data_IF_475641492121
#
_entry.id   IF_475641492121
#
_cell.length_a   1.000
_cell.length_b   1.000
_cell.length_c   1.000
_cell.angle_alpha   90.00
_cell.angle_beta   90.00
_cell.angle_gamma   90.00
#
_symmetry.space_group_name_H-M   'P 1'
#
loop_
_entity.id
_entity.type
_entity.pdbx_description
1 polymer ?
#
# COMPACT_ATOMS: atom_id res chain seq x y z
N UNK A 1 -4.35 11.35 22.49
CA UNK A 1 -4.21 9.68 21.97
C UNK A 1 -4.08 8.86 23.05
N UNK A 2 -4.80 7.71 22.92
CA UNK A 2 -4.70 7.01 24.36
C UNK A 2 -3.50 5.91 24.40
N UNK A 3 -2.86 6.14 26.03
CA UNK A 3 -1.64 5.43 26.48
C UNK A 3 -1.61 3.97 26.33
N UNK A 4 -2.61 3.10 25.79
CA UNK A 4 -2.59 2.17 25.28
C UNK A 4 -2.12 2.06 23.57
N UNK A 5 -2.60 2.70 22.96
CA UNK A 5 -1.71 2.77 21.74
C UNK A 5 -0.61 3.32 21.63
N UNK A 6 -0.12 4.05 22.31
CA UNK A 6 1.31 4.46 22.18
C UNK A 6 2.08 3.00 22.65
N UNK A 7 1.39 2.63 23.88
CA UNK A 7 2.05 1.34 24.13
C UNK A 7 2.68 0.55 23.68
N UNK A 8 1.48 -0.04 22.61
CA UNK A 8 1.54 -0.97 21.98
C UNK A 8 2.12 -0.76 20.44
N UNK A 9 2.14 0.51 20.20
CA UNK A 9 3.27 1.09 18.51
C UNK A 9 4.88 0.89 19.41
N UNK A 10 5.14 1.44 20.85
CA UNK A 10 6.24 1.34 20.83
C UNK A 10 6.76 -0.61 21.26
N UNK A 11 5.82 -0.79 21.49
CA UNK A 11 5.93 -2.69 21.51
C UNK A 11 6.95 -3.27 20.16
N UNK A 12 5.75 -2.60 19.27
CA UNK A 12 5.67 -3.34 18.14
C UNK A 12 6.95 -2.43 17.30
N UNK A 13 7.39 -1.34 17.32
CA UNK A 13 8.93 -0.63 17.08
C UNK A 13 9.88 -1.13 18.02
N UNK A 14 9.57 -1.34 19.30
CA UNK A 14 10.88 -2.46 19.54
C UNK A 14 10.72 -3.73 18.60
N UNK A 15 10.01 -4.39 18.91
CA UNK A 15 9.75 -5.51 18.04
C UNK A 15 10.70 -5.90 16.37
N UNK A 16 10.70 -4.54 15.99
CA UNK A 16 11.37 -4.83 14.33
C UNK A 16 12.28 -4.08 14.30
N UNK A 17 12.87 -3.53 15.66
CA UNK A 17 14.42 -2.78 15.92
C UNK A 17 14.88 -4.04 16.17
N UNK A 18 14.89 -4.87 17.22
CA UNK A 18 15.37 -6.55 17.35
C UNK A 18 15.46 -6.78 16.29
N UNK A 19 14.26 -7.39 15.16
CA UNK A 19 14.35 -8.43 14.61
C UNK A 19 15.52 -7.68 13.70
N UNK A 20 15.83 -6.40 12.71
CA UNK A 20 16.27 -5.49 12.34
C UNK A 20 17.97 -5.75 12.90
N UNK A 21 18.27 -6.03 14.12
CA UNK A 21 19.68 -6.00 14.82
C UNK A 21 20.03 -7.52 14.91
N UNK A 22 19.17 -8.44 14.78
CA UNK A 22 19.58 -9.66 14.58
C UNK A 22 19.72 -10.24 13.06
N UNK A 23 18.90 -9.62 11.97
CA UNK A 23 19.25 -10.05 10.51
C UNK A 23 20.21 -9.44 10.21
N UNK A 24 20.85 -8.27 10.75
CA UNK A 24 21.83 -7.36 10.66
C UNK A 24 23.45 -8.56 10.79
N UNK A 25 23.09 -9.16 11.82
CA UNK A 25 23.91 -10.30 12.30
C UNK A 25 23.85 -11.14 11.16
N UNK A 26 22.70 -11.88 11.29
CA UNK A 26 23.02 -12.94 10.27
C UNK A 26 23.73 -12.51 8.87
N UNK A 27 23.50 -11.55 8.26
CA UNK A 27 23.59 -10.87 7.18
C UNK A 27 25.54 -10.80 7.38
N UNK A 28 26.26 -10.76 8.58
CA UNK A 28 27.62 -10.23 8.62
C UNK A 28 28.27 -11.53 9.04
N UNK A 29 27.54 -12.60 9.29
CA UNK A 29 27.85 -14.01 9.66
C UNK A 29 26.89 -14.99 9.80
N UNK A 30 26.58 -15.26 8.14
CA UNK A 30 25.96 -16.42 7.81
C UNK A 30 25.55 -17.41 8.52
N UNK A 31 24.92 -17.92 9.37
CA UNK A 31 24.41 -18.86 9.35
C UNK A 31 23.16 -19.84 8.89
N UNK A 32 22.61 -20.72 8.01
CA UNK A 32 21.52 -21.13 7.70
C UNK A 32 20.52 -21.55 8.53
N UNK A 33 20.41 -21.91 9.68
CA UNK A 33 19.73 -22.25 10.61
C UNK A 33 18.95 -21.17 11.46
N UNK A 34 20.14 -20.11 11.50
CA UNK A 34 19.73 -19.03 12.44
C UNK A 34 18.84 -17.88 11.34
N UNK A 35 19.24 -18.12 9.92
CA UNK A 35 18.64 -16.86 9.23
C UNK A 35 17.26 -17.73 8.75
N UNK A 36 17.03 -19.11 8.46
CA UNK A 36 15.45 -19.86 8.93
C UNK A 36 14.96 -19.82 9.92
N UNK A 37 15.92 -19.19 11.12
CA UNK A 37 14.46 -19.39 12.07
C UNK A 37 14.45 -17.75 12.16
N UNK A 38 15.39 -16.92 12.08
CA UNK A 38 14.93 -15.44 11.86
C UNK A 38 13.65 -14.84 11.00
N UNK A 39 13.99 -15.53 9.70
CA UNK A 39 12.68 -15.48 8.56
C UNK A 39 11.54 -15.85 9.17
N UNK A 40 11.61 -16.82 10.11
CA UNK A 40 10.02 -17.59 10.79
C UNK A 40 9.55 -16.36 11.59
N UNK A 41 10.37 -15.72 12.70
CA UNK A 41 10.22 -14.84 13.91
C UNK A 41 9.85 -13.31 12.68
N UNK A 42 10.31 -13.26 11.81
CA UNK A 42 9.77 -12.41 11.15
C UNK A 42 8.72 -12.06 10.41
N UNK A 43 8.29 -13.42 10.13
CA UNK A 43 6.42 -13.79 9.57
C UNK A 43 6.19 -13.60 10.61
N UNK A 44 6.12 -14.21 11.49
CA UNK A 44 4.92 -14.50 12.89
C UNK A 44 4.77 -12.37 13.15
N UNK A 45 6.10 -11.60 13.71
CA UNK A 45 6.35 -10.67 14.03
C UNK A 45 5.07 -9.86 12.42
N UNK A 46 5.45 -9.60 11.18
CA UNK A 46 4.40 -9.45 10.58
C UNK A 46 2.91 -9.74 10.84
N UNK A 47 2.78 -10.83 10.89
CA UNK A 47 1.69 -11.10 10.56
C UNK A 47 0.68 -10.89 11.93
N UNK A 48 1.20 -10.77 12.99
CA UNK A 48 0.73 -10.21 13.84
C UNK A 48 0.97 -8.25 13.65
N UNK A 49 1.42 -7.65 13.47
CA UNK A 49 1.21 -6.19 12.92
C UNK A 49 0.49 -5.90 11.56
N UNK A 50 0.37 -6.46 11.21
CA UNK A 50 -0.57 -6.81 9.89
C UNK A 50 -2.31 -7.35 10.38
N UNK A 51 -2.12 -7.22 11.53
CA UNK A 51 -3.27 -8.01 11.61
C UNK A 51 -3.88 -9.41 11.74
N UNK A 52 -3.18 -10.72 11.12
CA UNK A 52 -3.38 -11.16 9.62
C UNK A 52 -3.99 -11.31 8.50
N UNK A 53 -3.81 -10.31 8.07
CA UNK A 53 -4.27 -9.26 7.03
C UNK A 53 -3.17 -9.58 6.18
N UNK A 54 -3.33 -10.79 5.07
CA UNK A 54 -2.58 -11.09 3.76
C UNK A 54 -2.17 -10.22 2.40
N UNK A 55 -3.66 -8.79 3.26
CA UNK A 55 -3.75 -8.00 2.15
C UNK A 55 -2.64 -6.69 2.37
N UNK A 56 -2.17 -6.44 3.34
CA UNK A 56 -1.71 -5.17 4.22
C UNK A 56 -0.55 -5.42 3.87
N UNK A 57 0.01 -3.90 3.48
CA UNK A 57 1.34 -3.78 2.48
C UNK A 57 2.53 -4.49 3.48
N UNK A 58 3.05 -4.44 4.67
CA UNK A 58 3.76 -5.15 4.88
C UNK A 58 3.90 -6.61 5.11
N UNK A 59 2.48 -7.19 5.09
CA UNK A 59 2.95 -8.49 4.80
C UNK A 59 2.70 -9.15 3.20
N UNK A 60 2.30 -8.67 2.10
CA UNK A 60 2.90 -8.44 0.88
C UNK A 60 4.23 -7.71 0.90
N UNK A 61 4.60 -6.80 0.72
CA UNK A 61 6.05 -6.96 0.93
C UNK A 61 7.29 -7.56 1.06
N UNK A 62 6.54 -8.28 2.55
CA UNK A 62 7.56 -9.40 2.83
C UNK A 62 7.40 -10.91 1.89
N UNK A 63 6.63 -10.95 1.46
CA UNK A 63 6.25 -12.52 0.61
C UNK A 63 6.67 -11.68 -0.65
N UNK A 64 7.12 -10.78 -0.85
CA UNK A 64 7.46 -10.31 -2.17
C UNK A 64 9.23 -10.25 -1.96
N UNK A 65 9.48 -10.64 -0.72
CA UNK A 65 11.16 -10.33 -0.88
C UNK A 65 11.47 -11.83 -0.59
N UNK A 66 10.84 -12.79 -1.22
CA UNK A 66 10.61 -14.14 -1.24
C UNK A 66 10.76 -14.81 -3.05
N UNK A 67 10.50 -13.69 -3.50
CA UNK A 67 9.99 -13.37 -4.94
C UNK A 67 11.12 -13.44 -5.87
N UNK A 68 11.70 -14.86 -6.59
CA UNK A 68 12.33 -14.52 -7.25
C UNK A 68 12.33 -14.28 -8.65
N UNK A 69 12.89 -12.83 -9.44
CA UNK A 69 12.61 -11.99 -10.07
C UNK A 69 13.00 -13.10 -11.89
N UNK A 70 12.29 -13.22 -12.66
CA UNK A 70 12.83 -14.25 -13.96
C UNK A 70 14.02 -12.85 -14.63
N UNK A 71 15.28 -13.90 -14.35
CA UNK A 71 16.75 -13.03 -14.95
C UNK A 71 16.34 -12.71 -16.25
N UNK A 72 17.77 -12.15 -16.93
CA UNK A 72 17.98 -11.64 -18.68
C UNK A 72 17.83 -12.94 -19.22
N UNK A 73 16.71 -13.53 -19.87
CA UNK A 73 16.85 -14.77 -20.83
C UNK A 73 15.73 -15.93 -19.70
N UNK A 74 15.00 -15.75 -19.22
CA UNK A 74 14.14 -16.47 -18.26
C UNK A 74 14.70 -17.92 -17.31
N UNK A 75 16.24 -17.91 -16.99
CA UNK A 75 16.60 -18.35 -16.18
C UNK A 75 16.43 -18.26 -14.60
N UNK A 76 15.59 -19.01 -14.05
CA UNK A 76 15.14 -18.66 -12.81
C UNK A 76 16.69 -19.03 -12.22
N UNK A 77 17.35 -17.68 -11.92
CA UNK A 77 18.32 -17.69 -10.61
C UNK A 77 18.12 -17.75 -9.55
N UNK A 78 19.12 -18.99 -8.81
CA UNK A 78 19.14 -19.55 -7.24
C UNK A 78 19.38 -17.92 -6.46
N UNK A 79 18.05 -17.79 -5.26
CA UNK A 79 18.49 -16.10 -5.03
C UNK A 79 19.54 -16.40 -3.71
N UNK A 80 20.57 -16.02 -3.77
CA UNK A 80 21.56 -15.85 -2.80
C UNK A 80 20.31 -15.28 -1.33
N UNK A 81 20.56 -16.15 -0.08
CA UNK A 81 19.93 -16.05 1.14
C UNK A 81 20.65 -14.90 1.48
N UNK A 82 21.61 -14.29 1.41
CA UNK A 82 22.06 -13.13 1.75
C UNK A 82 21.02 -11.68 1.10
N UNK A 83 20.67 -11.95 -0.23
CA UNK A 83 20.02 -11.03 -1.19
C UNK A 83 18.93 -11.12 -0.41
N UNK A 84 17.76 -12.45 -0.16
CA UNK A 84 16.67 -12.14 0.76
C UNK A 84 16.73 -11.62 2.07
N UNK A 85 17.74 -12.34 2.78
CA UNK A 85 18.40 -11.60 4.54
C UNK A 85 18.39 -9.83 3.77
N UNK A 86 18.75 -9.15 2.65
CA UNK A 86 18.93 -7.63 2.56
C UNK A 86 17.57 -7.16 2.08
N UNK A 87 16.60 -8.06 1.83
CA UNK A 87 15.57 -7.51 1.63
C UNK A 87 13.91 -7.70 2.05
N UNK A 88 14.13 -8.66 3.18
CA UNK A 88 13.55 -8.90 4.43
C UNK A 88 14.10 -7.45 5.33
N UNK A 89 15.26 -7.09 5.38
CA UNK A 89 15.98 -6.12 6.28
C UNK A 89 15.12 -4.51 5.93
N UNK A 90 15.06 -4.41 4.29
CA UNK A 90 14.24 -3.46 3.69
C UNK A 90 12.94 -3.14 3.97
N UNK A 91 12.09 -4.19 4.11
CA UNK A 91 10.79 -4.23 4.66
C UNK A 91 10.90 -4.20 6.06
N UNK A 92 11.13 -4.28 7.12
CA UNK A 92 11.34 -4.08 8.35
C UNK A 92 11.77 -2.65 8.69
N UNK A 93 12.89 -1.68 7.87
CA UNK A 93 12.94 -0.66 7.70
C UNK A 93 12.14 0.00 7.47
N UNK A 94 11.46 0.12 6.23
CA UNK A 94 10.18 0.49 6.13
C UNK A 94 8.85 0.44 7.05
N UNK A 95 8.58 -0.57 7.45
CA UNK A 95 8.22 -0.82 8.90
C UNK A 95 8.39 0.39 9.99
N UNK A 96 9.51 0.32 10.11
CA UNK A 96 9.63 1.22 11.56
C UNK A 96 9.28 2.75 11.43
N UNK A 97 10.29 2.86 9.85
CA UNK A 97 9.82 4.35 9.41
C UNK A 97 8.56 4.61 9.24
N UNK A 98 6.99 3.73 9.07
CA UNK A 98 6.27 3.94 9.20
C UNK A 98 5.33 4.37 10.42
N UNK A 99 5.96 3.60 11.90
CA UNK A 99 5.69 3.41 12.80
C UNK A 99 6.08 5.16 13.65
N UNK A 100 7.13 5.51 13.21
CA UNK A 100 8.37 6.54 13.54
C UNK A 100 7.50 7.49 13.17
N UNK A 101 6.91 7.93 11.87
CA UNK A 101 6.50 8.60 11.36
C UNK A 101 5.21 9.25 12.05
N UNK A 102 4.79 8.34 12.98
CA UNK A 102 3.34 8.09 13.84
C UNK A 102 3.41 9.25 14.87
N UNK A 103 4.78 8.95 15.66
CA UNK A 103 5.34 9.85 16.60
C UNK A 103 5.58 11.88 15.83
N UNK A 104 5.77 11.72 14.88
CA UNK A 104 6.16 12.98 14.01
C UNK A 104 4.92 13.78 13.84
N UNK A 105 3.85 13.03 13.29
CA UNK A 105 2.45 13.64 12.92
C UNK A 105 1.69 14.20 14.70
N UNK A 106 2.08 13.47 15.73
CA UNK A 106 1.36 13.67 17.20
C UNK A 106 2.35 14.26 17.59
N UNK A 107 3.74 14.75 17.55
CA UNK A 107 4.52 15.84 18.10
C UNK A 107 4.77 17.34 17.83
N UNK A 108 4.03 17.48 16.40
CA UNK A 108 3.50 18.80 15.68
C UNK A 108 2.63 19.42 15.47
N UNK A 109 2.08 20.79 16.94
CA UNK A 109 1.10 21.12 16.45
C UNK A 109 1.14 21.94 14.84
N UNK A 110 0.93 21.37 14.12
CA UNK A 110 0.40 21.36 12.93
C UNK A 110 -0.76 21.89 12.95
N UNK A 111 -1.28 23.12 12.54
CA UNK A 111 -2.60 23.41 12.44
C UNK A 111 -3.33 22.26 11.56
N UNK A 112 -4.27 22.16 12.26
CA UNK A 112 -5.32 20.63 11.61
C UNK A 112 -5.31 20.97 10.30
N UNK A 113 -4.93 20.02 9.41
CA UNK A 113 -4.44 19.19 8.37
C UNK A 113 -6.03 19.35 7.84
N UNK A 114 -6.42 19.68 6.97
CA UNK A 114 -8.29 19.33 6.65
C UNK A 114 -8.07 17.95 6.52
N UNK A 115 -8.78 17.61 7.31
CA UNK A 115 -9.39 16.19 7.52
C UNK A 115 -10.05 15.25 6.13
N UNK A 116 -8.85 14.98 4.75
CA UNK A 116 -8.96 15.04 3.70
C UNK A 116 -9.98 13.46 3.94
N UNK A 117 -9.35 12.61 4.57
CA UNK A 117 -10.19 11.22 4.35
C UNK A 117 -10.97 10.66 5.55
N UNK A 118 -11.50 11.60 6.02
CA UNK A 118 -12.86 11.28 7.27
C UNK A 118 -14.06 10.23 6.71
N UNK A 119 -14.20 10.52 5.55
CA UNK A 119 -15.15 9.69 5.36
C UNK A 119 -15.04 8.48 4.98
N UNK A 120 -14.07 7.73 4.91
CA UNK A 120 -13.25 6.23 4.80
C UNK A 120 -14.03 5.88 6.00
N UNK A 121 -14.28 4.71 6.13
CA UNK A 121 -15.20 4.02 7.28
C UNK A 121 -13.37 3.22 8.08
N UNK A 122 -13.03 2.31 7.40
CA UNK A 122 -11.73 2.21 8.08
C UNK A 122 -10.74 3.17 8.34
N UNK A 123 -11.16 2.98 9.72
CA UNK A 123 -9.77 4.00 10.35
C UNK A 123 -8.60 4.34 10.07
N UNK A 124 -7.98 2.37 9.98
CA UNK A 124 -6.94 2.28 9.99
C UNK A 124 -6.13 2.46 8.27
N UNK A 125 -6.99 2.51 7.31
CA UNK A 125 -6.61 3.00 5.94
C UNK A 125 -6.31 4.67 6.16
N UNK A 126 -6.94 4.94 6.56
CA UNK A 126 -6.82 6.92 6.86
C UNK A 126 -5.86 7.44 6.77
N UNK A 127 -4.46 7.01 7.58
CA UNK A 127 -3.44 7.74 7.41
C UNK A 127 -2.43 7.10 6.15
N UNK A 128 -2.82 5.97 5.49
CA UNK A 128 -2.04 5.09 4.78
C UNK A 128 -2.80 5.86 3.08
N UNK A 129 -3.67 6.06 3.39
CA UNK A 129 -4.36 7.23 2.43
C UNK A 129 -3.96 8.59 2.26
N UNK A 130 -3.72 9.18 3.33
CA UNK A 130 -2.88 10.44 3.42
C UNK A 130 -1.87 11.00 2.84
N UNK A 131 -0.96 9.43 3.60
CA UNK A 131 0.53 9.48 2.61
C UNK A 131 0.79 9.00 1.41
N UNK A 132 0.28 7.85 1.04
CA UNK A 132 0.37 7.90 -0.28
C UNK A 132 -0.50 8.98 -1.30
N UNK A 133 -1.93 9.79 -0.98
CA UNK A 133 -2.41 10.57 -1.59
C UNK A 133 -1.50 12.31 -1.70
N UNK A 134 -0.47 12.23 -0.99
CA UNK A 134 0.72 13.24 -0.51
C UNK A 134 1.32 12.84 -1.80
N UNK A 135 2.17 11.67 -1.41
CA UNK A 135 3.19 11.01 -2.08
C UNK A 135 3.07 11.19 -3.68
N UNK A 136 1.43 11.03 -4.32
CA UNK A 136 1.52 10.73 -5.39
C UNK A 136 1.14 12.39 -6.01
N UNK A 137 0.96 13.52 -5.12
CA UNK A 137 1.02 14.65 -5.43
C UNK A 137 2.51 14.90 -5.47
N UNK A 138 3.32 15.02 -5.12
CA UNK A 138 5.11 15.00 -5.02
C UNK A 138 5.21 14.57 -6.18
N UNK A 139 5.38 13.04 -6.36
CA UNK A 139 5.72 12.69 -7.69
C UNK A 139 5.47 13.39 -8.53
N UNK A 140 4.07 13.83 -8.92
CA UNK A 140 3.31 14.42 -9.99
C UNK A 140 4.47 15.53 -10.37
N UNK A 141 4.49 16.58 -8.74
CA UNK A 141 5.20 17.74 -9.15
C UNK A 141 6.56 17.66 -9.56
N UNK A 142 7.49 16.73 -9.19
CA UNK A 142 8.63 16.07 -9.37
C UNK A 142 9.21 15.29 -11.17
N UNK A 143 7.87 15.36 -11.52
CA UNK A 143 7.99 14.28 -12.77
C UNK A 143 7.95 13.86 -13.17
N UNK A 144 7.82 13.12 -11.98
CA UNK A 144 7.45 11.08 -12.10
C UNK A 144 6.10 10.36 -12.41
N UNK A 145 5.71 10.51 -13.47
CA UNK A 145 4.93 10.54 -13.89
C UNK A 145 4.02 9.29 -13.36
N UNK A 146 4.94 7.95 -13.50
CA UNK A 146 4.38 6.51 -13.56
C UNK A 146 3.98 6.34 -12.07
N UNK A 147 4.94 6.64 -11.22
CA UNK A 147 4.56 6.07 -9.51
C UNK A 147 3.30 7.72 -9.46
N UNK A 148 3.38 8.58 -9.80
CA UNK A 148 2.23 9.69 -9.21
C UNK A 148 0.72 8.85 -10.07
N UNK A 149 0.81 8.27 -11.17
CA UNK A 149 -0.29 7.84 -11.45
C UNK A 149 -0.73 6.20 -10.89
N UNK A 150 0.20 5.31 -10.42
CA UNK A 150 0.12 4.10 -9.84
C UNK A 150 -0.48 4.55 -8.51
N UNK A 151 0.34 5.58 -7.73
CA UNK A 151 -0.31 5.66 -6.45
C UNK A 151 -1.81 6.71 -6.02
N UNK A 152 -2.08 7.45 -7.44
CA UNK A 152 -3.38 8.00 -7.73
C UNK A 152 -4.75 6.55 -7.69
N UNK A 153 -4.03 5.60 -8.78
CA UNK A 153 -4.67 4.79 -8.91
C UNK A 153 -5.28 3.97 -7.89
N UNK A 154 -3.97 3.64 -7.00
CA UNK A 154 -4.19 2.70 -6.10
C UNK A 154 -4.82 3.19 -4.56
N UNK A 155 -4.90 4.77 -4.58
CA UNK A 155 -5.63 5.35 -3.57
C UNK A 155 -6.99 5.32 -3.79
N UNK A 156 -7.21 5.45 -5.02
CA UNK A 156 -8.55 5.57 -6.02
C UNK A 156 -9.64 3.82 -5.66
N UNK A 157 -8.27 2.94 -6.17
CA UNK A 157 -8.77 1.32 -5.89
C UNK A 157 -9.16 0.93 -4.21
N UNK A 158 -8.70 1.27 -3.00
CA UNK A 158 -8.47 1.62 -1.73
C UNK A 158 -10.01 2.30 -1.40
N UNK A 159 -10.10 3.49 -1.80
CA UNK A 159 -11.82 3.85 -1.29
C UNK A 159 -12.91 3.44 -2.07
N UNK A 160 -12.89 3.17 -3.31
CA UNK A 160 -13.28 2.31 -3.67
C UNK A 160 -14.04 1.07 -3.17
N UNK A 161 -13.17 0.69 -2.33
CA UNK A 161 -12.95 -1.11 -1.74
C UNK A 161 -13.53 -0.54 -0.53
N UNK A 162 -13.37 0.14 -0.04
CA UNK A 162 -14.11 0.43 1.93
C UNK A 162 -15.41 1.51 1.00
N UNK A 163 -15.67 1.89 0.47
CA UNK A 163 -17.34 2.31 0.40
C UNK A 163 -18.21 1.37 -0.33
N UNK A 164 -17.48 0.22 -1.17
CA UNK A 164 -18.09 -0.96 -1.15
C UNK A 164 -18.48 -1.85 -0.02
N UNK A 165 -17.38 -2.32 0.18
CA UNK A 165 -17.34 -2.84 1.77
C UNK A 165 -18.70 -2.53 2.64
N UNK A 166 -18.91 -1.09 2.54
CA UNK A 166 -19.81 -0.79 4.05
C UNK A 166 -21.27 -0.04 3.30
N UNK A 167 -21.22 -0.14 1.78
CA UNK A 167 -22.42 -0.14 1.09
C UNK A 167 -23.81 -0.62 1.50
N UNK A 168 -24.64 0.09 1.69
CA UNK A 168 -26.40 -0.53 2.04
C UNK A 168 -26.73 -1.69 1.34
N UNK A 169 -26.19 -1.22 0.16
CA UNK A 169 -26.39 -2.71 -0.94
C UNK A 169 -25.86 -3.10 -1.21
N UNK A 170 -24.91 -4.38 -1.44
CA UNK A 170 -24.48 -5.45 -1.79
C UNK A 170 -24.15 -5.75 -3.16
N UNK A 171 -22.97 -5.27 -3.71
CA UNK A 171 -23.20 -4.73 -4.94
C UNK A 171 -23.23 -6.26 -5.80
N UNK A 172 -24.08 -5.91 -6.99
CA UNK A 172 -24.04 -7.55 -7.86
C UNK A 172 -23.32 -7.61 -8.06
N UNK A 173 -22.47 -8.26 -7.29
CA UNK A 173 -21.06 -9.51 -7.86
C UNK A 173 -21.30 -10.60 -7.91
N UNK A 174 -20.65 -11.92 -8.36
CA UNK A 174 -20.93 -12.69 -8.43
C UNK A 174 -20.94 -13.62 -7.36
N UNK A 175 -21.83 -14.43 -6.61
CA UNK A 175 -22.21 -14.57 -5.74
C UNK A 175 -20.61 -15.65 -4.94
N UNK A 176 -19.98 -15.60 -4.21
CA UNK A 176 -18.77 -15.79 -3.23
C UNK A 176 -17.72 -15.23 -3.95
N UNK A 177 -17.74 -14.07 -4.19
CA UNK A 177 -16.67 -13.58 -4.75
C UNK A 177 -16.08 -12.56 -4.07
N UNK A 178 -15.38 -12.67 -2.91
CA UNK A 178 -14.54 -11.47 -2.01
C UNK A 178 -14.22 -10.21 -3.17
N UNK A 179 -14.25 -9.00 -2.75
CA UNK A 179 -14.31 -7.63 -3.00
C UNK A 179 -12.61 -7.16 -3.26
N UNK A 180 -12.43 -8.14 -2.46
CA UNK A 180 -10.37 -8.07 -2.65
C UNK A 180 -10.16 -8.92 -3.75
N UNK A 181 -10.75 -9.89 -4.64
CA UNK A 181 -10.54 -10.58 -5.72
C UNK A 181 -10.88 -9.48 -7.22
N UNK A 182 -11.77 -8.65 -6.64
CA UNK A 182 -12.35 -8.04 -7.94
C UNK A 182 -11.43 -7.14 -8.67
N UNK A 183 -11.74 -6.71 -10.16
CA UNK A 183 -10.52 -5.87 -10.53
C UNK A 183 -10.43 -4.57 -10.14
N UNK A 184 -9.66 -3.43 -10.66
CA UNK A 184 -10.22 -2.66 -10.11
C UNK A 184 -11.32 -1.78 -11.63
N UNK A 185 -11.48 -2.16 -12.45
CA UNK A 185 -12.46 -2.18 -12.82
C UNK A 185 -13.59 -2.37 -12.87
N UNK A 186 -14.19 -3.76 -12.36
CA UNK A 186 -15.36 -4.08 -11.72
C UNK A 186 -15.88 -3.69 -10.65
N UNK A 187 -15.07 -2.68 -9.79
CA UNK A 187 -14.94 -1.67 -8.76
C UNK A 187 -15.50 -0.79 -9.00
N UNK A 188 -15.53 0.00 -9.77
CA UNK A 188 -15.49 1.29 -10.29
C UNK A 188 -16.82 1.07 -11.10
N UNK A 189 -16.98 0.35 -11.77
CA UNK A 189 -18.38 -0.48 -12.43
C UNK A 189 -19.92 -0.03 -11.21
N UNK A 190 -19.19 -1.12 -9.89
CA UNK A 190 -19.84 -1.51 -9.02
C UNK A 190 -19.98 -0.67 -8.12
N UNK A 191 -19.37 0.75 -8.10
CA UNK A 191 -19.51 1.73 -7.46
C UNK A 191 -20.72 3.22 -8.07
N UNK A 192 -20.11 2.99 -9.17
CA UNK A 192 -21.28 3.62 -10.65
C UNK A 192 -22.88 3.19 -10.23
N UNK A 193 -22.62 1.72 -10.44
CA UNK A 193 -24.03 1.18 -10.00
C UNK A 193 -25.05 1.18 -8.59
N UNK A 194 -23.79 1.24 -7.73
CA UNK A 194 -24.26 1.60 -6.15
C UNK A 194 -24.77 3.00 -6.21
N UNK A 195 -24.35 3.87 -7.11
CA UNK A 195 -24.42 5.64 -6.91
C UNK A 195 -23.70 5.85 -5.66
N UNK A 196 -22.43 5.56 -5.56
CA UNK A 196 -21.65 5.74 -4.74
C UNK A 196 -20.79 7.02 -5.32
N UNK A 197 -20.49 6.77 -6.80
CA UNK A 197 -19.78 7.76 -7.35
C UNK A 197 -20.14 8.03 -8.40
N UNK A 198 -20.16 9.43 -9.07
CA UNK A 198 -21.14 9.91 -10.40
C UNK A 198 -20.75 10.05 -11.93
N UNK A 199 -19.84 9.11 -12.06
CA UNK A 199 -19.44 8.67 -13.33
C UNK A 199 -18.15 9.28 -13.81
N UNK A 200 -17.27 9.89 -12.73
CA UNK A 200 -15.89 10.41 -12.78
C UNK A 200 -14.91 9.96 -13.41
N UNK A 201 -14.72 8.35 -12.90
CA UNK A 201 -13.95 7.41 -13.16
C UNK A 201 -13.96 7.08 -15.21
N UNK A 202 -14.97 7.74 -16.07
CA UNK A 202 -14.87 7.19 -17.18
C UNK A 202 -13.98 8.12 -17.87
N UNK A 203 -13.53 9.08 -16.91
CA UNK A 203 -11.96 9.67 -17.71
C UNK A 203 -11.09 9.36 -17.33
N UNK A 204 -10.83 8.59 -16.66
CA UNK A 204 -9.57 7.77 -16.57
C UNK A 204 -9.18 6.83 -17.80
N UNK A 205 -7.57 7.84 -17.87
CA UNK A 205 -6.86 7.35 -19.00
C UNK A 205 -6.74 5.20 -19.25
N UNK A 206 -6.83 4.80 -20.11
CA UNK A 206 -6.61 3.32 -21.01
C UNK A 206 -5.20 2.92 -19.96
N UNK A 207 -4.30 3.31 -19.57
CA UNK A 207 -3.38 2.98 -18.90
C UNK A 207 -3.24 2.96 -17.10
N UNK A 208 -4.30 3.89 -16.76
CA UNK A 208 -4.56 4.12 -15.17
C UNK A 208 -5.65 2.93 -15.09
N UNK A 209 -6.60 2.45 -16.51
CA UNK A 209 -7.62 1.21 -15.86
C UNK A 209 -6.50 0.40 -15.43
N UNK A 210 -5.22 -0.25 -16.04
CA UNK A 210 -4.61 -1.04 -15.90
C UNK A 210 -3.09 -0.70 -14.99
N UNK A 211 -3.05 0.06 -13.90
CA UNK A 211 -2.29 0.46 -13.49
C UNK A 211 -1.48 -0.59 -12.27
N UNK A 212 -1.83 -1.74 -12.29
CA UNK A 212 -1.55 -2.84 -11.80
C UNK A 212 -0.14 -3.32 -12.44
N UNK A 213 -0.69 -3.24 -13.77
CA UNK A 213 0.74 -3.92 -15.09
C UNK A 213 1.45 -2.87 -14.89
N UNK A 214 1.55 -1.74 -14.65
CA UNK A 214 2.71 -0.84 -14.43
C UNK A 214 3.36 -0.97 -13.27
N UNK A 215 3.07 -1.62 -12.54
CA UNK A 215 4.53 -2.23 -11.29
C UNK A 215 4.88 -3.54 -11.52
N UNK A 216 5.87 -3.46 -10.15
CA UNK A 216 7.11 -4.78 -10.31
C UNK A 216 6.57 -5.50 -9.17
N UNK A 217 6.70 -6.34 -8.56
CA UNK A 217 6.70 -7.18 -7.92
C UNK A 217 6.67 -6.68 -6.30
N UNK A 218 7.00 -5.32 -6.10
CA UNK A 218 7.29 -4.52 -4.63
C UNK A 218 6.21 -3.54 -4.69
N UNK A 219 5.38 -3.35 -6.01
CA UNK A 219 4.59 -2.16 -6.12
C UNK A 219 4.95 -1.06 -6.96
N UNK A 220 6.62 -0.91 -6.98
CA UNK A 220 6.78 0.07 -7.49
C UNK A 220 6.68 0.38 -9.10
N UNK A 221 6.43 1.23 -9.80
CA UNK A 221 6.61 1.51 -11.13
C UNK A 221 7.70 0.76 -12.21
N UNK A 222 7.59 0.12 -13.05
CA UNK A 222 8.39 -0.56 -13.63
C UNK A 222 9.27 0.25 -14.46
N UNK A 223 10.61 -0.05 -15.07
CA UNK A 223 11.35 0.32 -15.23
C UNK A 223 11.18 1.61 -16.76
N UNK A 224 10.17 0.62 -17.47
CA UNK A 224 9.89 0.65 -18.77
C UNK A 224 8.16 1.20 -18.92
N UNK A 225 8.01 1.07 -17.58
CA UNK A 225 6.38 1.88 -17.77
C UNK A 225 6.56 3.29 -18.01
N UNK A 226 5.62 3.78 -19.39
CA UNK A 226 5.65 4.99 -20.08
C UNK A 226 4.01 5.22 -19.58
N UNK A 227 4.42 6.50 -18.79
CA UNK A 227 3.03 7.59 -18.46
C UNK A 227 3.10 8.66 -18.71
N UNK A 228 2.51 9.43 -19.49
CA UNK A 228 2.93 10.96 -19.98
C UNK A 228 2.10 11.84 -18.62
N UNK A 229 2.52 12.86 -18.58
CA UNK A 229 2.04 13.99 -17.87
C UNK A 229 0.76 14.12 -17.67
N UNK A 230 -0.27 14.21 -19.03
CA UNK A 230 -1.50 14.54 -18.50
C UNK A 230 -2.09 13.19 -18.39
N UNK A 231 -1.58 12.32 -18.55
CA UNK A 231 -1.97 10.72 -18.15
C UNK A 231 -2.00 10.91 -16.35
N UNK A 232 -0.90 10.82 -16.14
CA UNK A 232 -0.84 11.19 -14.53
C UNK A 232 -1.61 12.28 -14.04
N UNK A 233 -2.02 13.30 -14.57
CA UNK A 233 -2.64 15.04 -14.06
C UNK A 233 -4.20 14.23 -13.92
N UNK A 234 -4.62 13.51 -15.13
CA UNK A 234 -5.96 13.10 -15.21
C UNK A 234 -6.34 12.08 -13.82
N UNK A 235 -5.69 11.08 -13.95
CA UNK A 235 -5.69 10.23 -12.92
C UNK A 235 -5.80 10.71 -11.48
N UNK A 236 -4.97 11.81 -11.33
CA UNK A 236 -5.12 12.66 -10.02
C UNK A 236 -6.39 13.46 -9.95
N UNK A 237 -6.90 14.28 -11.02
CA UNK A 237 -7.78 14.55 -11.20
C UNK A 237 -9.11 13.71 -10.87
N UNK A 238 -9.27 12.86 -11.41
CA UNK A 238 -10.39 11.41 -11.46
C UNK A 238 -10.84 11.26 -9.72
N UNK A 239 -9.22 11.39 -9.27
CA UNK A 239 -9.27 10.74 -7.95
C UNK A 239 -9.78 12.16 -6.94
N UNK A 240 -9.72 13.18 -7.05
CA UNK A 240 -10.44 14.21 -6.47
C UNK A 240 -11.69 14.14 -6.91
N UNK A 241 -11.92 14.21 -7.91
CA UNK A 241 -13.45 13.64 -7.96
C UNK A 241 -13.72 12.77 -6.92
N UNK A 242 -13.77 11.55 -7.28
CA UNK A 242 -14.14 10.33 -6.40
C UNK A 242 -14.19 10.56 -4.94
N UNK A 243 -13.23 11.56 -4.10
CA UNK A 243 -13.14 11.65 -3.00
C UNK A 243 -14.14 12.67 -2.40
N UNK A 244 -14.31 13.77 -3.45
CA UNK A 244 -15.86 14.55 -3.40
C UNK A 244 -17.24 14.06 -3.40
N UNK A 245 -17.12 12.85 -4.00
CA UNK A 245 -18.31 11.94 -4.35
C UNK A 245 -18.51 11.21 -3.07
N UNK A 246 -17.66 10.74 -2.66
CA UNK A 246 -17.52 9.59 -1.46
C UNK A 246 -17.41 10.83 0.03
N UNK A 247 -17.32 11.76 -0.49
CA UNK A 247 -17.76 12.32 0.85
C UNK A 247 -18.88 13.03 1.41
N UNK A 248 -19.71 13.05 2.27
CA UNK A 248 -21.12 13.43 2.31
C UNK A 248 -20.98 14.63 3.32
N UNK A 249 -20.16 15.31 3.37
CA UNK A 249 -19.87 16.00 3.91
C UNK A 249 -19.58 17.75 3.28
N UNK A 250 -19.08 17.66 2.17
CA UNK A 250 -18.98 18.51 0.91
C UNK A 250 -19.81 18.55 -0.24
#
# INVERSE_FOLDING_TARGET
MDDSLRHQRDASLALIEDLIRRGRRIRSTPEPDAARAWQGDCAAAINQLSGGSKAHWLARAYSGAFLVGPGPGGVVLEVDEAEIVDRILGVLAQGASSLSAMDDLAASPAAPSPRQFEFVHDAALRPILERSFADSRDALGRGAFALSLVLSCGVLEALLTDALGHARTAPDGAPGERLADWSFEGRIEAAESAGLIRGGCKRLPPVARRYRDLTDGNGEPRADARVSEREARTAAQVLRVVMRDLDPGR
#
